data_IF_961451671802
#
_entry.id   IF_961451671802
#
_cell.length_a   1.000
_cell.length_b   1.000
_cell.length_c   1.000
_cell.angle_alpha   90.00
_cell.angle_beta   90.00
_cell.angle_gamma   90.00
#
_symmetry.space_group_name_H-M   'P 1'
#
loop_
_entity.id
_entity.type
_entity.pdbx_description
1 polymer ?
#
# COMPACT_ATOMS: atom_id res chain seq x y z
N UNK A 1 -24.29 -15.16 1.19
CA UNK A 1 -23.32 -14.79 1.77
C UNK A 1 -22.41 -13.59 0.96
N UNK A 2 -22.46 -12.48 2.07
CA UNK A 2 -22.36 -10.89 1.68
C UNK A 2 -21.05 -10.93 2.19
N UNK A 3 -20.02 -10.74 1.61
CA UNK A 3 -18.46 -9.84 2.31
C UNK A 3 -18.84 -8.35 1.96
N UNK A 4 -18.14 -7.95 3.21
CA UNK A 4 -18.39 -6.05 2.96
C UNK A 4 -17.10 -5.94 3.35
N UNK A 5 -16.64 -4.82 2.57
CA UNK A 5 -15.01 -4.20 2.55
C UNK A 5 -15.08 -3.01 2.76
N UNK A 6 -14.72 -2.79 4.12
CA UNK A 6 -14.51 -1.15 4.18
C UNK A 6 -12.85 -0.92 3.98
N UNK A 7 -13.27 0.18 3.32
CA UNK A 7 -12.09 0.30 2.37
C UNK A 7 -11.88 1.64 1.80
N UNK A 8 -10.73 2.19 1.33
CA UNK A 8 -10.28 3.54 0.44
C UNK A 8 -9.89 3.51 -0.74
N UNK A 9 -10.18 4.07 -1.50
CA UNK A 9 -9.96 4.28 -2.81
C UNK A 9 -8.39 4.36 -3.10
N UNK A 10 -7.36 5.24 -2.05
CA UNK A 10 -5.81 5.64 -2.57
C UNK A 10 -5.49 4.09 -1.39
N UNK A 11 -5.93 3.99 -0.45
CA UNK A 11 -5.29 2.95 0.67
C UNK A 11 -4.46 1.89 0.19
N UNK A 12 -3.26 1.92 0.32
CA UNK A 12 -2.33 0.54 -0.48
C UNK A 12 -2.99 -0.47 -0.04
N UNK A 13 -3.14 -0.83 1.31
CA UNK A 13 -3.18 -1.99 1.98
C UNK A 13 -5.15 -1.68 1.72
N UNK A 14 -5.84 -1.13 1.29
CA UNK A 14 -7.27 -1.64 0.47
C UNK A 14 -7.29 -2.48 -1.37
N UNK A 15 -5.99 -1.69 -1.74
CA UNK A 15 -5.98 -2.03 -3.12
C UNK A 15 -5.49 -3.94 -3.31
N UNK A 16 -4.51 -4.13 -1.69
CA UNK A 16 -3.98 -5.62 -2.12
C UNK A 16 -5.39 -6.46 -1.81
N UNK A 17 -6.73 -5.98 -0.89
CA UNK A 17 -7.87 -7.03 -0.97
C UNK A 17 -8.51 -6.54 -1.60
N UNK A 18 -8.97 -5.82 -2.72
CA UNK A 18 -9.63 -5.33 -4.03
C UNK A 18 -9.63 -6.17 -4.57
N UNK A 19 -7.74 -6.56 -5.08
CA UNK A 19 -7.27 -7.09 -6.53
C UNK A 19 -7.28 -8.83 -5.87
N UNK A 20 -7.30 -8.82 -4.22
CA UNK A 20 -7.12 -10.23 -4.12
C UNK A 20 -8.74 -10.93 -4.15
N UNK A 21 -9.86 -9.87 -4.09
CA UNK A 21 -11.31 -10.26 -4.23
C UNK A 21 -11.64 -10.71 -5.65
N UNK A 22 -10.80 -9.73 -6.42
CA UNK A 22 -11.10 -9.60 -8.29
C UNK A 22 -10.65 -11.06 -8.51
N UNK A 23 -9.04 -11.40 -8.16
CA UNK A 23 -8.46 -12.83 -8.25
C UNK A 23 -9.26 -13.91 -8.32
N UNK A 24 -9.83 -13.83 -7.04
CA UNK A 24 -10.81 -14.94 -6.71
C UNK A 24 -12.25 -14.81 -7.12
N UNK A 25 -12.48 -13.57 -7.88
CA UNK A 25 -13.92 -13.83 -8.50
C UNK A 25 -15.27 -13.44 -7.75
N UNK A 26 -14.57 -13.12 -5.94
CA UNK A 26 -15.58 -12.80 -5.50
C UNK A 26 -16.36 -11.82 -4.97
N UNK A 27 -18.02 -11.72 -4.84
CA UNK A 27 -18.64 -10.70 -4.76
C UNK A 27 -18.42 -10.15 -3.50
N UNK A 28 -18.27 -8.50 -3.53
CA UNK A 28 -18.27 -7.66 -2.10
C UNK A 28 -19.35 -6.54 -2.01
N UNK A 29 -19.64 -6.44 -1.08
CA UNK A 29 -20.60 -4.70 -0.29
C UNK A 29 -19.02 -3.82 -0.01
N UNK A 30 -19.21 -2.52 -0.98
CA UNK A 30 -18.11 -1.52 -0.96
C UNK A 30 -19.00 -0.35 0.23
N UNK A 31 -18.00 -0.54 1.48
CA UNK A 31 -17.83 0.56 2.41
C UNK A 31 -17.19 1.66 1.99
N UNK A 32 -16.98 3.00 1.40
CA UNK A 32 -15.57 3.33 1.27
C UNK A 32 -15.42 4.32 2.55
N UNK A 33 -14.68 4.39 2.98
CA UNK A 33 -14.13 5.74 3.86
C UNK A 33 -13.55 6.78 3.71
N UNK A 34 -14.00 7.91 3.95
CA UNK A 34 -13.15 9.05 3.87
C UNK A 34 -11.75 9.31 4.73
N UNK A 35 -10.76 9.13 4.34
CA UNK A 35 -9.36 9.02 5.87
C UNK A 35 -9.03 10.35 5.92
N UNK A 36 -9.49 11.40 4.94
CA UNK A 36 -9.32 12.80 5.52
C UNK A 36 -10.39 13.53 6.24
N UNK A 37 -11.49 13.15 5.86
CA UNK A 37 -12.54 13.19 6.83
C UNK A 37 -12.69 12.25 8.37
N UNK A 38 -11.75 11.63 8.22
CA UNK A 38 -11.28 10.79 9.77
C UNK A 38 -12.25 9.30 9.93
N UNK A 39 -13.36 9.21 9.10
CA UNK A 39 -14.02 8.00 8.81
C UNK A 39 -14.04 6.94 9.98
N UNK A 40 -12.56 6.66 9.30
CA UNK A 40 -12.08 5.75 10.56
C UNK A 40 -11.70 5.56 11.84
N UNK A 41 -11.69 6.89 12.42
CA UNK A 41 -11.67 7.47 13.63
C UNK A 41 -12.82 7.86 14.72
N UNK A 42 -13.82 7.40 14.42
CA UNK A 42 -15.50 6.85 14.62
C UNK A 42 -15.09 5.98 16.06
N UNK A 43 -16.31 6.24 16.78
CA UNK A 43 -16.22 4.84 18.18
C UNK A 43 -17.25 4.04 17.28
N UNK A 44 -17.85 3.87 16.22
CA UNK A 44 -18.33 2.74 15.61
C UNK A 44 -17.68 1.86 14.91
N UNK A 45 -16.63 2.68 13.87
CA UNK A 45 -15.59 2.37 13.49
C UNK A 45 -14.59 1.43 14.77
N UNK A 46 -14.03 2.05 15.75
CA UNK A 46 -13.19 1.78 16.12
C UNK A 46 -13.44 0.23 16.87
N UNK A 47 -15.27 -0.06 16.71
CA UNK A 47 -15.20 -1.19 17.38
C UNK A 47 -14.85 -2.39 16.70
N UNK A 48 -15.08 -2.40 15.49
CA UNK A 48 -14.69 -2.95 13.81
C UNK A 48 -12.89 -2.78 13.55
N UNK A 49 -12.41 -1.89 13.84
CA UNK A 49 -10.71 -1.78 13.57
C UNK A 49 -10.52 -1.27 14.94
N UNK A 50 -9.74 -1.10 15.80
CA UNK A 50 -9.46 -0.70 17.02
C UNK A 50 -7.80 0.02 16.30
N UNK A 51 -7.18 -0.16 15.79
CA UNK A 51 -6.30 0.78 14.69
C UNK A 51 -6.70 1.23 14.21
N UNK A 52 -8.02 2.22 14.04
CA UNK A 52 -8.35 2.83 13.03
C UNK A 52 -8.03 3.22 11.81
N UNK A 53 -7.69 1.94 10.95
CA UNK A 53 -7.18 1.83 9.79
C UNK A 53 -8.16 1.27 8.78
N UNK A 54 -7.53 0.67 7.53
CA UNK A 54 -8.80 0.22 6.39
C UNK A 54 -7.57 -0.40 5.39
N UNK A 55 -7.70 -1.81 5.21
CA UNK A 55 -8.83 -2.42 5.12
C UNK A 55 -9.68 -3.16 6.71
N UNK A 56 -10.88 -3.30 6.53
CA UNK A 56 -11.93 -4.39 7.22
C UNK A 56 -12.69 -4.80 6.12
N UNK A 57 -12.58 -6.68 6.53
CA UNK A 57 -13.41 -7.89 5.85
C UNK A 57 -14.34 -7.95 6.96
N UNK A 58 -15.79 -7.79 6.50
CA UNK A 58 -16.70 -8.37 7.44
C UNK A 58 -17.20 -10.02 6.65
N UNK A 59 -16.86 -11.12 7.14
CA UNK A 59 -17.84 -12.39 6.22
C UNK A 59 -18.87 -13.35 7.52
N UNK A 60 -19.99 -13.16 6.82
CA UNK A 60 -20.97 -13.72 7.73
C UNK A 60 -20.95 -13.16 9.36
N UNK A 61 -20.74 -11.72 9.67
CA UNK A 61 -20.81 -11.10 10.89
C UNK A 61 -19.05 -11.03 11.20
N UNK A 62 -18.50 -11.77 10.96
CA UNK A 62 -16.86 -12.12 11.19
C UNK A 62 -16.15 -10.51 11.06
N UNK A 63 -15.59 -10.40 11.65
CA UNK A 63 -14.58 -8.90 11.48
C UNK A 63 -13.35 -9.45 11.30
N UNK A 64 -12.37 -9.32 9.95
CA UNK A 64 -10.98 -9.53 9.76
C UNK A 64 -10.14 -8.51 9.62
N UNK A 65 -9.10 -7.93 10.42
CA UNK A 65 -8.22 -6.98 10.08
C UNK A 65 -6.97 -7.46 9.45
N UNK A 66 -6.04 -6.53 8.89
CA UNK A 66 -4.84 -6.54 8.64
C UNK A 66 -4.75 -7.62 7.08
N UNK A 67 -4.47 -6.63 6.51
CA UNK A 67 -4.43 -6.40 4.88
C UNK A 67 -4.11 -7.96 4.28
N UNK A 68 -3.10 -8.21 4.68
CA UNK A 68 -2.21 -9.14 4.44
C UNK A 68 -2.90 -10.35 4.84
N UNK A 69 -3.26 -10.61 6.59
CA UNK A 69 -4.18 -11.69 6.68
C UNK A 69 -5.27 -12.01 6.27
N UNK A 70 -6.15 -10.81 5.90
CA UNK A 70 -7.60 -10.33 4.85
C UNK A 70 -7.31 -11.02 3.71
N UNK A 71 -5.93 -11.08 3.00
CA UNK A 71 -5.96 -12.14 1.80
C UNK A 71 -5.33 -13.51 2.22
N UNK A 72 -4.89 -14.07 3.00
CA UNK A 72 -4.75 -15.11 3.43
C UNK A 72 -5.95 -15.97 3.70
N UNK A 73 -6.86 -15.10 4.24
CA UNK A 73 -7.99 -15.53 4.98
C UNK A 73 -9.35 -15.53 3.63
N UNK A 74 -9.33 -14.99 2.60
CA UNK A 74 -9.76 -15.32 1.55
C UNK A 74 -9.49 -15.93 0.71
N UNK A 75 -8.04 -16.73 0.76
CA UNK A 75 -7.57 -17.88 0.15
C UNK A 75 -8.05 -18.92 0.84
N UNK A 76 -8.29 -19.21 1.91
CA UNK A 76 -8.57 -20.30 2.73
C UNK A 76 -9.66 -20.57 2.90
N UNK A 77 -10.59 -19.33 3.34
CA UNK A 77 -12.24 -19.51 2.98
C UNK A 77 -12.81 -19.66 1.73
N UNK A 78 -12.33 -19.09 0.64
CA UNK A 78 -12.64 -19.38 -0.65
C UNK A 78 -11.93 -20.40 -1.35
N UNK A 79 -11.08 -21.37 -1.20
CA UNK A 79 -10.49 -22.33 -1.96
C UNK A 79 -10.35 -22.46 -3.12
N UNK A 80 -12.06 -22.37 -4.10
CA UNK A 80 -12.18 -23.06 -5.68
C UNK A 80 -11.09 -22.39 -6.38
N UNK A 81 -10.38 -21.18 -6.01
CA UNK A 81 -9.77 -20.58 -6.79
C UNK A 81 -8.47 -20.30 -6.11
N UNK A 82 -7.24 -20.99 -5.38
CA UNK A 82 -5.92 -20.54 -4.90
C UNK A 82 -5.04 -19.88 -5.74
N UNK A 83 -5.10 -18.81 -4.93
CA UNK A 83 -3.61 -17.59 -5.50
C UNK A 83 -2.67 -17.86 -4.68
N UNK A 84 -2.22 -19.02 -3.84
CA UNK A 84 -1.24 -19.71 -2.78
C UNK A 84 -0.64 -20.92 -3.74
N UNK A 85 0.44 -20.89 -3.89
CA UNK A 85 1.76 -21.72 -4.02
C UNK A 85 0.64 -23.22 -3.18
N UNK A 86 1.03 -24.91 -3.72
CA UNK A 86 0.32 -25.88 -3.32
C UNK A 86 1.79 -26.19 -2.45
N UNK A 87 2.81 -26.13 -2.55
CA UNK A 87 4.18 -26.44 -2.14
C UNK A 87 4.19 -25.82 -0.90
N UNK A 88 4.93 -26.50 0.52
CA UNK A 88 4.71 -25.39 1.57
C UNK A 88 5.78 -24.93 1.54
N UNK A 89 7.21 -24.58 0.75
CA UNK A 89 8.02 -23.75 1.08
C UNK A 89 8.02 -22.84 -0.05
N UNK A 90 7.23 -22.58 -0.98
CA UNK A 90 6.71 -21.51 -1.65
C UNK A 90 5.91 -20.92 -1.23
N UNK A 91 4.92 -21.62 -0.45
CA UNK A 91 3.83 -20.92 0.26
C UNK A 91 4.39 -19.67 1.80
N UNK A 92 5.65 -20.38 2.17
CA UNK A 92 6.68 -20.03 3.33
C UNK A 92 7.50 -18.73 2.38
N UNK A 93 7.26 -18.74 1.24
CA UNK A 93 8.08 -17.74 0.19
C UNK A 93 7.26 -16.65 0.08
N UNK A 94 5.71 -16.56 -0.27
CA UNK A 94 5.03 -16.24 -0.28
C UNK A 94 4.79 -15.05 1.57
N UNK A 95 4.79 -15.79 2.48
CA UNK A 95 4.75 -15.22 3.85
C UNK A 95 5.63 -14.50 4.23
N UNK A 96 7.28 -14.71 3.60
CA UNK A 96 8.20 -13.77 3.60
C UNK A 96 8.32 -12.38 3.21
N UNK A 97 7.78 -12.34 1.92
CA UNK A 97 7.23 -11.37 0.83
C UNK A 97 6.23 -10.40 1.76
N UNK A 98 5.06 -11.07 2.09
CA UNK A 98 4.16 -10.15 2.59
C UNK A 98 4.33 -9.98 4.17
N UNK A 99 5.19 -10.50 4.93
CA UNK A 99 6.18 -9.97 6.24
C UNK A 99 6.69 -8.77 5.96
N UNK A 100 7.74 -8.85 4.99
CA UNK A 100 8.20 -7.52 4.91
C UNK A 100 7.60 -6.58 4.92
N UNK A 101 6.26 -6.48 3.82
CA UNK A 101 5.40 -5.20 4.04
C UNK A 101 4.69 -5.33 5.50
N UNK A 102 4.20 -5.97 6.33
CA UNK A 102 3.81 -5.60 7.40
C UNK A 102 4.71 -5.12 8.51
N UNK A 103 6.02 -5.79 8.40
CA UNK A 103 6.92 -5.10 9.44
C UNK A 103 7.73 -3.45 9.52
N UNK A 104 8.10 -3.59 7.86
CA UNK A 104 9.03 -1.81 7.91
C UNK A 104 8.25 -1.39 6.20
N UNK A 105 7.68 -2.22 5.15
CA UNK A 105 7.84 -1.18 3.98
C UNK A 105 6.58 -0.66 3.74
N UNK A 106 5.40 -0.88 4.40
CA UNK A 106 4.03 -0.61 4.45
C UNK A 106 4.12 1.21 5.05
N UNK A 107 5.23 1.00 6.46
CA UNK A 107 5.44 1.78 6.98
C UNK A 107 6.44 2.97 6.15
N UNK A 108 6.99 2.57 5.70
CA UNK A 108 8.24 3.02 4.52
C UNK A 108 7.49 4.22 3.28
N UNK A 109 6.39 3.51 2.67
CA UNK A 109 5.76 4.34 1.79
C UNK A 109 4.59 5.37 2.15
N UNK A 110 4.20 4.74 3.03
CA UNK A 110 3.51 5.64 3.80
C UNK A 110 4.11 7.19 4.51
N UNK A 111 5.25 7.09 4.71
CA UNK A 111 6.31 7.93 4.59
C UNK A 111 6.34 8.94 3.41
N UNK A 112 6.76 8.34 2.52
CA UNK A 112 6.80 8.67 1.46
C UNK A 112 6.13 9.61 0.65
N UNK A 113 4.54 8.99 0.50
CA UNK A 113 3.24 9.34 0.32
C UNK A 113 2.76 10.46 1.25
N UNK A 114 3.07 10.47 2.65
CA UNK A 114 3.27 11.61 3.51
C UNK A 114 3.54 12.70 3.57
N UNK A 115 4.93 12.44 3.29
CA UNK A 115 5.83 13.70 2.81
C UNK A 115 5.91 14.25 1.58
N UNK A 116 5.83 13.63 0.85
CA UNK A 116 5.54 14.19 -1.03
C UNK A 116 4.13 15.16 -1.23
N UNK A 117 2.71 13.99 -1.19
CA UNK A 117 1.73 14.17 -1.13
C UNK A 117 0.73 14.59 -0.38
N UNK A 118 0.66 13.52 0.49
CA UNK A 118 -0.23 13.48 1.32
C UNK A 118 -0.46 14.14 2.47
N UNK A 119 0.69 15.02 2.41
CA UNK A 119 0.56 16.06 3.77
C UNK A 119 0.05 17.41 3.16
N UNK A 120 -0.23 18.19 1.99
CA UNK A 120 -1.14 18.79 1.32
C UNK A 120 -2.40 18.08 1.54
N UNK A 121 -2.75 17.49 1.20
CA UNK A 121 -4.37 17.05 1.77
C UNK A 121 -4.49 17.13 3.50
N UNK A 122 -3.95 16.60 4.02
CA UNK A 122 -3.74 16.89 5.05
C UNK A 122 -3.91 18.33 5.87
N UNK A 123 -3.23 19.28 5.28
CA UNK A 123 -3.34 20.37 5.96
C UNK A 123 -4.33 21.22 5.19
N UNK A 124 -4.67 20.64 4.03
CA UNK A 124 -5.86 21.46 3.08
C UNK A 124 -7.51 21.83 3.26
N UNK A 125 -7.62 22.68 4.18
CA UNK A 125 -8.66 23.72 4.80
C UNK A 125 -8.25 23.92 6.45
N UNK A 126 -7.54 23.24 6.96
CA UNK A 126 -6.82 23.00 8.38
C UNK A 126 -6.01 23.92 8.42
N UNK A 127 -6.00 24.38 9.92
CA UNK A 127 -4.85 25.50 10.84
C UNK A 127 -3.86 24.38 11.41
N UNK A 128 -3.07 24.90 11.62
CA UNK A 128 -2.03 24.08 12.26
C UNK A 128 -2.03 23.15 13.31
N UNK A 129 -3.15 24.15 14.41
CA UNK A 129 -3.58 23.56 15.26
C UNK A 129 -4.45 22.10 14.88
N UNK A 130 -5.35 22.75 14.23
CA UNK A 130 -6.35 21.94 13.69
C UNK A 130 -5.64 20.02 12.80
N UNK A 131 -4.48 20.68 12.45
CA UNK A 131 -3.93 19.42 11.76
C UNK A 131 -3.24 18.85 12.81
N UNK A 132 -2.48 19.23 13.71
CA UNK A 132 -1.93 18.88 14.85
C UNK A 132 -3.31 18.05 15.74
N UNK A 133 -4.10 18.60 15.78
CA UNK A 133 -5.51 17.71 16.78
C UNK A 133 -5.96 16.39 15.85
N UNK A 134 -6.27 16.92 14.63
CA UNK A 134 -6.40 15.50 13.76
C UNK A 134 -5.54 14.54 13.43
N UNK A 135 -3.91 14.39 13.35
CA UNK A 135 -2.92 13.90 13.51
C UNK A 135 -2.95 13.02 15.25
N UNK A 136 -3.40 13.93 16.28
CA UNK A 136 -3.19 13.17 17.51
C UNK A 136 -4.19 12.48 17.71
N UNK A 137 -5.09 12.03 17.14
CA UNK A 137 -6.40 11.00 16.66
C UNK A 137 -5.63 9.88 16.33
N UNK A 138 -4.58 9.45 15.93
CA UNK A 138 -3.68 8.36 15.61
C UNK A 138 -3.68 7.55 17.07
N UNK A 139 -4.04 6.40 16.76
CA UNK A 139 -4.13 5.39 18.15
C UNK A 139 -2.82 5.31 18.27
N UNK A 140 -2.02 4.80 17.65
CA UNK A 140 -0.56 4.37 17.49
C UNK A 140 0.47 5.45 17.53
N UNK A 141 1.36 5.69 18.65
CA UNK A 141 2.73 6.50 19.04
C UNK A 141 3.40 7.07 18.33
N UNK A 142 3.99 5.70 17.67
CA UNK A 142 5.21 6.17 16.82
C UNK A 142 4.70 6.74 14.94
N UNK A 143 3.39 6.20 14.90
CA UNK A 143 2.41 6.18 13.64
C UNK A 143 2.19 7.60 13.98
N UNK A 144 1.58 8.54 15.03
CA UNK A 144 1.33 9.61 15.16
C UNK A 144 2.75 10.88 15.15
N UNK A 145 3.85 10.32 15.79
CA UNK A 145 5.09 11.09 16.08
C UNK A 145 5.45 10.99 14.69
N UNK A 146 6.01 9.97 13.43
CA UNK A 146 5.89 10.41 12.66
C UNK A 146 5.02 10.99 11.27
N UNK A 147 4.14 10.95 11.55
CA UNK A 147 2.93 11.53 10.81
C UNK A 147 3.03 13.07 11.08
N UNK A 148 3.43 13.41 12.46
CA UNK A 148 3.20 15.23 12.63
C UNK A 148 4.79 15.40 11.89
N UNK A 149 6.04 14.74 12.12
CA UNK A 149 7.14 14.92 11.39
C UNK A 149 7.16 14.88 9.65
N UNK A 150 6.42 14.21 9.13
CA UNK A 150 6.57 14.12 7.81
C UNK A 150 5.08 14.82 7.40
N UNK A 151 4.51 15.66 8.06
CA UNK A 151 3.14 16.88 7.72
C UNK A 151 3.80 17.98 7.44
N UNK A 152 4.56 18.25 8.72
CA UNK A 152 5.34 19.64 8.58
C UNK A 152 6.40 19.67 8.34
N UNK A 153 7.12 19.07 7.87
CA UNK A 153 8.98 18.97 7.02
C UNK A 153 8.78 18.00 5.86
N UNK A 154 7.84 17.53 5.29
CA UNK A 154 7.93 17.29 3.95
C UNK A 154 8.89 16.39 3.77
N UNK A 155 9.68 16.51 2.82
CA UNK A 155 11.06 15.79 2.41
C UNK A 155 12.30 15.74 3.59
N UNK A 156 12.26 17.07 3.97
CA UNK A 156 13.18 17.09 4.69
C UNK A 156 13.13 16.39 6.26
N UNK A 157 11.89 15.82 6.04
CA UNK A 157 11.56 14.71 7.52
C UNK A 157 12.61 13.78 7.78
N UNK A 158 13.20 13.44 9.29
CA UNK A 158 13.84 13.05 9.53
C UNK A 158 13.90 11.12 9.12
N UNK A 159 12.45 10.86 8.40
CA UNK A 159 11.58 9.57 7.98
C UNK A 159 12.13 9.28 6.37
N UNK A 160 12.12 9.82 5.56
CA UNK A 160 12.43 10.18 4.34
C UNK A 160 13.29 9.66 3.69
N UNK A 161 14.83 9.91 3.83
CA UNK A 161 16.12 9.48 3.25
C UNK A 161 15.48 7.46 3.61
N UNK A 162 15.60 7.45 4.90
CA UNK A 162 15.85 5.84 5.20
C UNK A 162 14.22 5.10 4.53
N UNK A 163 13.30 5.49 4.50
CA UNK A 163 11.87 5.26 3.70
C UNK A 163 12.17 5.00 2.31
N UNK A 164 13.10 6.33 1.68
CA UNK A 164 13.97 5.95 0.13
C UNK A 164 14.81 4.66 0.12
N UNK A 165 15.46 4.57 0.81
CA UNK A 165 16.70 3.23 0.83
C UNK A 165 16.50 2.10 1.38
N UNK A 166 14.87 2.11 2.29
CA UNK A 166 14.03 0.78 2.20
C UNK A 166 13.76 0.49 0.75
N UNK A 167 12.74 1.32 0.15
CA UNK A 167 12.43 0.79 -1.08
C UNK A 167 13.56 0.56 -2.18
N UNK A 168 14.33 1.60 -2.30
CA UNK A 168 15.32 1.30 -3.19
C UNK A 168 16.51 -0.34 -3.01
N UNK A 169 16.76 -0.84 -1.60
CA UNK A 169 16.70 -2.17 -1.79
C UNK A 169 15.98 -3.24 -1.92
N UNK A 170 14.52 -3.08 -1.35
CA UNK A 170 13.52 -3.41 -1.99
C UNK A 170 13.17 -4.08 -3.61
N UNK A 171 13.67 -3.07 -4.25
CA UNK A 171 13.27 -2.82 -5.98
C UNK A 171 14.47 -3.95 -6.14
N UNK A 172 16.13 -3.53 -5.20
CA UNK A 172 16.96 -4.64 -5.74
C UNK A 172 16.69 -6.43 -5.32
N UNK A 173 16.31 -6.23 -4.27
CA UNK A 173 15.63 -7.62 -3.58
C UNK A 173 14.53 -8.33 -4.92
N UNK A 174 14.02 -7.58 -5.38
CA UNK A 174 12.84 -8.09 -6.35
C UNK A 174 13.62 -8.14 -7.60
N UNK A 175 14.69 -7.16 -8.36
CA UNK A 175 15.38 -7.46 -9.53
C UNK A 175 16.17 -8.88 -8.98
N UNK A 176 16.78 -8.97 -8.59
CA UNK A 176 17.34 -10.22 -7.92
C UNK A 176 16.34 -11.77 -7.84
N UNK A 177 15.23 -11.45 -7.29
CA UNK A 177 14.48 -12.88 -7.71
C UNK A 177 13.85 -13.15 -8.72
N UNK A 178 13.63 -11.76 -9.88
CA UNK A 178 12.96 -11.80 -11.33
C UNK A 178 13.61 -12.27 -12.20
N UNK A 179 14.81 -12.09 -11.64
CA UNK A 179 16.11 -12.51 -12.35
C UNK A 179 16.24 -14.40 -12.83
N UNK A 180 15.53 -15.14 -11.59
CA UNK A 180 15.58 -16.26 -11.80
C UNK A 180 14.17 -17.16 -11.32
N UNK A 181 13.13 -16.24 -11.49
CA UNK A 181 11.89 -16.54 -11.02
C UNK A 181 10.94 -15.71 -11.97
N UNK A 182 9.71 -15.76 -12.93
CA UNK A 182 9.10 -15.61 -13.20
C UNK A 182 7.97 -13.98 -13.01
N UNK A 183 7.64 -14.39 -11.23
CA UNK A 183 6.89 -14.04 -10.19
C UNK A 183 8.04 -13.93 -8.84
N UNK A 184 6.76 -12.79 -8.12
CA UNK A 184 8.02 -13.18 -6.59
C UNK A 184 8.40 -14.51 -6.35
N UNK A 185 7.42 -15.33 -6.27
CA UNK A 185 7.54 -17.00 -5.41
C UNK A 185 7.81 -17.46 -6.68
N UNK A 186 8.36 -17.66 -8.04
CA UNK A 186 8.18 -18.77 -8.73
C UNK A 186 7.52 -18.52 -9.79
N UNK A 187 6.97 -19.48 -10.76
CA UNK A 187 6.56 -19.56 -11.88
C UNK A 187 5.02 -19.17 -12.08
N UNK A 188 4.18 -18.67 -11.04
CA UNK A 188 2.90 -18.45 -11.18
C UNK A 188 2.64 -17.64 -10.00
N UNK A 189 1.59 -16.46 -10.62
CA UNK A 189 1.75 -15.44 -10.18
C UNK A 189 0.78 -16.02 -8.49
N UNK A 190 1.10 -14.86 -7.63
CA UNK A 190 0.76 -15.05 -6.30
C UNK A 190 0.25 -14.03 -5.60
N UNK A 191 -0.07 -14.43 -3.82
CA UNK A 191 -0.51 -13.33 -3.32
C UNK A 191 0.68 -12.40 -2.66
N UNK A 192 1.88 -12.91 -3.14
CA UNK A 192 3.51 -11.94 -2.74
C UNK A 192 3.09 -10.77 -4.00
N UNK A 193 2.64 -11.37 -5.41
CA UNK A 193 2.73 -10.36 -6.75
C UNK A 193 1.28 -9.34 -5.96
N UNK A 194 0.15 -9.98 -5.67
CA UNK A 194 -0.88 -9.52 -5.17
C UNK A 194 -0.30 -8.13 -4.28
N UNK A 195 0.24 -8.27 -3.24
CA UNK A 195 0.51 -7.54 -2.59
C UNK A 195 1.50 -6.38 -2.43
N UNK A 196 2.54 -6.86 -3.51
CA UNK A 196 3.31 -5.55 -3.82
C UNK A 196 2.70 -5.02 -4.67
N UNK A 197 1.63 -5.08 -6.14
CA UNK A 197 1.59 -4.57 -6.68
C UNK A 197 0.61 -2.94 -6.64
N UNK A 198 -0.06 -2.30 -5.42
CA UNK A 198 -0.35 -1.04 -4.96
C UNK A 198 0.84 -0.31 -4.47
N UNK A 199 1.73 -0.70 -4.43
CA UNK A 199 3.12 0.14 -3.83
C UNK A 199 3.88 0.34 -4.91
N UNK A 200 4.17 -0.42 -5.69
CA UNK A 200 4.40 -0.18 -7.32
C UNK A 200 3.75 1.46 -7.88
N UNK A 201 2.36 0.61 -7.56
CA UNK A 201 1.49 1.62 -8.57
C UNK A 201 2.01 3.26 -7.63
N UNK A 202 1.67 2.69 -6.65
CA UNK A 202 1.81 3.73 -5.95
C UNK A 202 3.45 5.14 -5.99
N UNK A 203 4.56 3.90 -6.62
CA UNK A 203 5.52 5.38 -7.14
C UNK A 203 5.58 5.47 -8.32
N UNK A 204 5.01 4.84 -9.06
CA UNK A 204 4.36 5.53 -10.40
C UNK A 204 3.64 6.69 -10.42
N UNK A 205 2.30 6.47 -9.67
CA UNK A 205 1.57 7.85 -8.59
C UNK A 205 2.61 9.20 -8.48
N UNK A 206 3.61 8.53 -8.05
CA UNK A 206 4.34 9.55 -7.38
C UNK A 206 5.57 10.09 -8.59
N UNK A 207 5.95 9.52 -9.33
CA UNK A 207 6.71 9.87 -11.06
C UNK A 207 8.07 8.97 -10.23
N UNK A 208 7.99 8.37 -9.24
CA UNK A 208 9.27 7.64 -8.60
C UNK A 208 9.84 6.65 -10.09
N UNK A 209 9.20 6.50 -10.90
CA UNK A 209 9.89 5.66 -11.27
C UNK A 209 11.03 5.61 -12.33
N UNK A 210 12.45 6.62 -11.88
CA UNK A 210 13.79 6.34 -11.86
C UNK A 210 13.87 5.60 -11.04
N UNK A 211 13.28 5.12 -9.81
CA UNK A 211 13.92 4.15 -9.04
C UNK A 211 13.89 2.75 -9.64
N UNK A 212 13.90 2.52 -10.71
CA UNK A 212 13.58 1.03 -12.08
C UNK A 212 14.59 1.67 -12.81
N UNK A 213 15.68 2.57 -13.25
CA UNK A 213 16.31 2.90 -14.05
C UNK A 213 16.94 1.58 -14.34
N UNK A 214 17.27 1.36 -13.54
CA UNK A 214 18.44 0.04 -13.39
C UNK A 214 18.45 -1.33 -12.98
N UNK A 215 16.65 -1.09 -13.19
CA UNK A 215 15.34 -2.75 -12.41
C UNK A 215 14.43 -2.71 -13.90
N UNK A 216 15.52 -3.26 -14.75
CA UNK A 216 14.09 -3.99 -15.92
C UNK A 216 13.60 -4.85 -15.79
N UNK A 217 13.72 -6.01 -14.81
CA UNK A 217 13.19 -7.25 -14.93
C UNK A 217 11.86 -6.39 -13.52
N UNK A 218 12.23 -5.59 -12.92
CA UNK A 218 11.08 -5.29 -12.18
C UNK A 218 10.18 -4.04 -12.43
N UNK A 219 10.76 -3.64 -13.13
CA UNK A 219 9.45 -3.48 -14.42
C UNK A 219 8.97 -3.74 -15.45
N UNK A 220 9.37 -4.50 -15.92
CA UNK A 220 8.61 -5.42 -16.75
C UNK A 220 7.63 -6.64 -15.87
N UNK A 221 8.13 -7.23 -14.79
CA UNK A 221 7.11 -7.35 -13.52
C UNK A 221 5.66 -6.29 -13.57
N UNK A 222 6.02 -5.30 -13.17
CA UNK A 222 4.77 -4.17 -13.28
C UNK A 222 4.16 -4.06 -14.07
N UNK A 223 4.83 -4.29 -15.51
CA UNK A 223 4.05 -3.96 -16.49
C UNK A 223 3.13 -5.06 -16.93
N UNK A 224 3.41 -6.16 -16.64
CA UNK A 224 3.14 -7.80 -16.47
C UNK A 224 2.14 -7.71 -15.69
N UNK A 225 2.01 -6.77 -14.16
CA UNK A 225 0.88 -7.12 -13.83
C UNK A 225 -0.29 -5.73 -14.16
N UNK A 226 0.11 -4.71 -14.46
CA UNK A 226 -0.75 -3.85 -14.97
C UNK A 226 -1.08 -4.49 -16.02
N UNK A 227 -1.21 -5.43 -17.16
CA UNK A 227 -1.80 -5.67 -17.73
C UNK A 227 -2.65 -7.15 -17.81
N UNK A 228 -2.90 -7.61 -16.71
CA UNK A 228 -3.43 -8.10 -16.33
C UNK A 228 -5.23 -7.49 -16.11
N UNK A 229 -5.99 -8.29 -16.59
CA UNK A 229 -7.54 -7.65 -16.20
C UNK A 229 -8.11 -7.40 -15.11
N UNK A 230 -8.05 -8.01 -13.75
CA UNK A 230 -8.49 -7.88 -13.07
C UNK A 230 -7.30 -6.68 -11.93
N UNK A 231 -6.40 -6.15 -12.76
CA UNK A 231 -5.57 -4.84 -12.34
C UNK A 231 -6.64 -3.75 -12.39
N UNK A 232 -8.00 -4.02 -13.09
CA UNK A 232 -8.78 -2.70 -12.64
C UNK A 232 -9.22 -2.35 -11.23
N UNK A 233 -9.29 -3.49 -10.57
CA UNK A 233 -9.54 -3.62 -8.86
C UNK A 233 -8.55 -2.36 -8.36
N UNK A 234 -8.00 -1.78 -9.31
CA UNK A 234 -6.55 -1.22 -8.50
C UNK A 234 -6.94 0.37 -9.89
N UNK A 235 -7.07 0.28 -10.79
CA UNK A 235 -6.95 1.44 -11.81
C UNK A 235 -8.63 2.00 -11.67
N UNK A 236 -9.76 1.51 -11.53
CA UNK A 236 -10.76 1.99 -11.62
C UNK A 236 -11.04 3.11 -10.49
N UNK A 237 -10.36 2.75 -9.21
CA UNK A 237 -11.05 2.68 -7.95
C UNK A 237 -9.66 4.17 -7.60
N UNK A 238 -9.11 4.35 -8.01
CA UNK A 238 -7.83 5.33 -8.07
C UNK A 238 -9.04 7.19 -8.34
N UNK A 239 -9.03 7.96 -7.48
CA UNK A 239 -9.34 8.75 -6.71
C UNK A 239 -8.85 9.66 -8.01
N UNK A 240 -9.21 9.90 -9.24
CA UNK A 240 -8.58 10.96 -9.92
C UNK A 240 -8.32 12.86 -9.65
N UNK A 241 -8.75 13.09 -8.47
CA UNK A 241 -8.69 14.25 -8.21
C UNK A 241 -7.63 14.31 -7.33
N UNK A 242 -6.98 13.36 -6.90
CA UNK A 242 -5.47 13.23 -6.11
C UNK A 242 -4.29 12.95 -7.24
N UNK A 243 -4.41 12.73 -8.08
CA UNK A 243 -3.45 12.14 -9.31
C UNK A 243 -2.75 13.22 -9.72
N UNK A 244 -3.04 14.55 -10.28
CA UNK A 244 -2.18 15.80 -10.67
C UNK A 244 -1.15 16.42 -9.65
N UNK A 245 -1.73 16.15 -7.56
CA UNK A 245 -1.17 16.83 -7.14
C UNK A 245 -0.28 15.71 -7.23
N UNK A 246 -0.15 14.59 -6.77
CA UNK A 246 0.77 13.43 -6.39
C UNK A 246 2.27 13.86 -7.84
N UNK A 247 2.00 14.00 -8.70
CA UNK A 247 2.53 13.97 -9.94
C UNK A 247 3.52 15.33 -9.89
N UNK A 248 2.54 16.39 -9.96
CA UNK A 248 3.31 17.60 -9.07
C UNK A 248 4.31 17.66 -8.24
N UNK A 249 3.37 16.89 -6.78
CA UNK A 249 4.59 17.20 -5.48
C UNK A 249 5.52 15.79 -5.88
N UNK A 250 5.35 14.70 -6.49
CA UNK A 250 6.42 14.02 -6.66
C UNK A 250 7.32 14.37 -7.90
N UNK A 251 7.51 14.54 -9.23
CA UNK A 251 8.64 16.00 -9.75
C UNK A 251 9.17 16.95 -9.10
N UNK A 252 8.67 17.70 -8.04
CA UNK A 252 9.30 18.81 -7.20
C UNK A 252 10.54 17.42 -5.91
N UNK A 253 9.69 16.34 -5.88
CA UNK A 253 11.06 15.84 -4.43
C UNK A 253 11.97 14.86 -5.77
N UNK A 254 11.72 14.49 -6.59
CA UNK A 254 12.53 13.62 -7.44
C UNK A 254 13.35 14.00 -7.21
N UNK A 255 14.33 15.06 -7.10
CA UNK A 255 15.79 15.87 -7.18
C UNK A 255 16.50 15.26 -5.78
N UNK A 256 15.74 15.15 -4.96
CA UNK A 256 15.98 15.01 -2.94
C UNK A 256 16.32 13.13 -3.53
N UNK A 257 14.98 12.42 -3.94
CA UNK A 257 15.30 11.59 -4.16
C UNK A 257 16.53 10.61 -4.66
N UNK A 258 16.67 11.14 -6.14
CA UNK A 258 17.87 11.03 -6.68
C UNK A 258 19.19 11.55 -5.82
N UNK A 259 19.60 12.85 -5.45
CA UNK A 259 20.83 12.77 -4.26
C UNK A 259 20.82 12.12 -3.09
N UNK A 260 19.33 11.41 -2.73
CA UNK A 260 19.48 10.46 -1.48
C UNK A 260 19.93 9.08 -2.11
N UNK A 261 19.55 8.19 -3.15
CA UNK A 261 19.87 7.48 -4.00
C UNK A 261 21.32 7.20 -4.68
N UNK A 262 22.09 8.25 -5.21
CA UNK A 262 23.20 8.67 -4.79
C UNK A 262 24.61 8.69 -3.81
N UNK A 263 23.94 9.02 -2.26
CA UNK A 263 24.40 9.27 -1.25
C UNK A 263 24.80 7.24 -0.61
N UNK A 264 25.63 7.11 -0.32
CA UNK A 264 25.81 6.24 0.35
C UNK A 264 25.27 5.65 1.72
#
# INVERSE_FOLDING_TARGET
MTLKLYHNDMSTCAQKVRLTLAEKNLNWQSHHMDLRRGDTRTPEYKELNPNAVVPTLIDEGKVICESTIIMEYLDDAYPEKSIRPKDPVERARVRNWTKQLDESLHAAVGTISGTVAFRHQMMAGRTKEETIAFINLIPQLEKRERSLDTTFKGIESRYFKPAIKRWDKLFSDMETTLSKDQWLTGKTYSLADIAYTPYLTRMDHLQFMGLFKNRPLTLDWYERVKSRSNYSAISDWINKKYIPLMEEKGNEAWPRVEEILNTE
#
